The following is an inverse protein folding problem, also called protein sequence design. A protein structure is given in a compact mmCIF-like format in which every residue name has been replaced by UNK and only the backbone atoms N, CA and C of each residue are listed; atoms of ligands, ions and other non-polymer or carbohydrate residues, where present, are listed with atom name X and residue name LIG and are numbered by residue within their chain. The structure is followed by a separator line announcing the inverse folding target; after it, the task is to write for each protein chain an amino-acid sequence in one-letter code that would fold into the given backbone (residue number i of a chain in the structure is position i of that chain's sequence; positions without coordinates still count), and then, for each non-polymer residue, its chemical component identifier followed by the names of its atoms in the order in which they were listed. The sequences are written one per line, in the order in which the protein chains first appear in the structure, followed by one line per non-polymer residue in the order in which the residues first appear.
data_IF_598091714518
#
_entry.id   IF_598091714518
#
_cell.length_a   1.000
_cell.length_b   1.000
_cell.length_c   1.000
_cell.angle_alpha   90.00
_cell.angle_beta   90.00
_cell.angle_gamma   90.00
#
_symmetry.space_group_name_H-M   'P 1'
#
loop_
_entity.id
_entity.type
_entity.pdbx_description
1 polymer ?
#
# COMPACT_ATOMS: atom_id res chain seq x y z
N UNK A 1 17.79 -8.82 27.76
CA UNK A 1 18.39 -9.60 26.06
C UNK A 1 17.19 -10.55 25.77
N UNK A 2 16.75 -11.52 26.25
CA UNK A 2 16.03 -12.31 25.83
C UNK A 2 14.76 -11.96 25.12
N UNK A 3 13.75 -10.99 26.33
CA UNK A 3 12.84 -10.72 25.69
C UNK A 3 12.66 -9.91 24.22
N UNK A 4 13.75 -9.27 23.87
CA UNK A 4 13.64 -8.82 22.72
C UNK A 4 14.08 -9.63 21.51
N UNK A 5 15.40 -10.65 21.71
CA UNK A 5 15.18 -12.15 20.79
C UNK A 5 13.55 -12.85 20.80
N UNK A 6 12.84 -13.00 21.58
CA UNK A 6 11.71 -12.99 21.49
C UNK A 6 10.54 -12.54 20.54
N UNK A 7 10.62 -11.05 21.01
CA UNK A 7 10.08 -10.32 20.35
C UNK A 7 10.18 -10.34 19.00
N UNK A 8 11.51 -10.39 18.34
CA UNK A 8 12.02 -11.07 16.72
C UNK A 8 11.58 -12.00 16.08
N UNK A 9 11.13 -12.92 17.11
CA UNK A 9 10.52 -14.10 16.38
C UNK A 9 8.83 -14.89 16.04
N UNK A 10 8.12 -13.56 16.80
CA UNK A 10 6.74 -13.67 16.53
C UNK A 10 6.87 -13.35 15.24
N UNK A 11 7.27 -14.33 14.08
CA UNK A 11 6.62 -13.90 12.84
C UNK A 11 5.79 -14.72 12.38
N UNK A 12 4.82 -14.01 12.38
CA UNK A 12 3.56 -14.32 11.64
C UNK A 12 3.42 -15.93 11.23
N UNK A 13 2.28 -16.16 11.70
CA UNK A 13 1.68 -17.31 11.26
C UNK A 13 0.67 -16.95 10.58
N UNK A 14 1.04 -15.99 9.73
CA UNK A 14 -0.64 -15.51 9.05
C UNK A 14 -1.93 -16.64 8.46
N UNK A 15 -2.49 -17.13 9.17
CA UNK A 15 -3.90 -17.19 8.44
C UNK A 15 -4.58 -16.57 7.13
N UNK A 16 -4.02 -16.42 6.22
CA UNK A 16 -4.67 -15.72 5.10
C UNK A 16 -6.05 -16.39 4.39
N UNK A 17 -6.51 -15.09 4.16
CA UNK A 17 -8.25 -15.37 4.03
C UNK A 17 -8.05 -16.00 2.72
N UNK A 18 -9.30 -16.55 2.23
CA UNK A 18 -9.19 -17.31 0.62
C UNK A 18 -8.47 -16.24 -0.33
N UNK A 19 -9.04 -15.35 -0.11
CA UNK A 19 -8.98 -14.23 -1.72
C UNK A 19 -7.61 -13.59 -1.07
N UNK A 20 -6.87 -13.56 -0.38
CA UNK A 20 -5.36 -13.03 0.38
C UNK A 20 -4.44 -14.17 -0.39
N UNK A 21 -4.77 -15.56 -0.01
CA UNK A 21 -4.08 -16.42 -0.25
C UNK A 21 -4.06 -16.79 -2.24
N UNK A 22 -5.20 -16.55 -2.02
CA UNK A 22 -4.78 -16.13 -3.66
C UNK A 22 -4.76 -15.02 -4.89
N UNK A 23 -4.77 -13.59 -4.04
CA UNK A 23 -3.85 -12.76 -4.81
C UNK A 23 -2.66 -12.94 -4.55
N UNK A 24 -1.94 -13.10 -3.48
CA UNK A 24 -0.67 -13.66 -3.20
C UNK A 24 0.14 -15.04 -4.00
N UNK A 25 -0.57 -15.67 -4.16
CA UNK A 25 -0.14 -16.91 -4.52
C UNK A 25 -0.03 -16.67 -6.18
N UNK A 26 -1.18 -15.75 -6.92
CA UNK A 26 -0.42 -15.50 -8.47
C UNK A 26 0.41 -14.36 -8.62
N UNK A 27 0.63 -13.34 -7.57
CA UNK A 27 1.50 -12.26 -7.33
C UNK A 27 2.79 -13.21 -7.11
N UNK A 28 3.32 -13.67 -6.70
CA UNK A 28 4.13 -14.72 -6.25
C UNK A 28 4.51 -15.69 -7.40
N UNK A 29 3.82 -16.04 -8.30
CA UNK A 29 3.55 -17.37 -9.22
C UNK A 29 4.27 -16.14 -10.26
N UNK A 30 3.78 -14.98 -10.36
CA UNK A 30 4.10 -14.41 -12.17
C UNK A 30 5.13 -13.74 -11.65
N UNK A 31 5.71 -13.61 -10.69
CA UNK A 31 7.05 -12.72 -9.83
C UNK A 31 8.14 -13.35 -9.87
N UNK A 32 7.87 -15.00 -9.99
CA UNK A 32 8.50 -15.64 -9.24
C UNK A 32 9.99 -15.67 -10.28
N UNK A 33 10.29 -15.54 -11.12
CA UNK A 33 11.37 -15.62 -12.29
C UNK A 33 12.14 -14.18 -11.74
N UNK A 34 11.51 -12.66 -11.55
CA UNK A 34 12.55 -11.95 -10.70
C UNK A 34 13.05 -11.72 -9.58
N UNK A 35 12.17 -12.48 -8.78
CA UNK A 35 12.24 -12.27 -6.91
C UNK A 35 13.33 -13.59 -6.81
N UNK A 36 13.58 -14.89 -7.96
CA UNK A 36 14.76 -15.58 -7.77
C UNK A 36 15.71 -14.91 -8.17
N UNK A 37 15.78 -14.52 -9.25
CA UNK A 37 16.93 -13.23 -10.06
C UNK A 37 17.53 -12.54 -9.09
N UNK A 38 16.57 -11.82 -8.22
CA UNK A 38 17.38 -11.01 -6.89
C UNK A 38 17.75 -11.92 -6.12
N UNK A 39 17.11 -12.94 -6.09
CA UNK A 39 17.80 -13.57 -4.54
C UNK A 39 19.29 -14.15 -5.30
N UNK A 40 19.44 -14.70 -6.26
CA UNK A 40 20.67 -14.81 -6.80
C UNK A 40 21.53 -13.79 -6.69
N UNK A 41 21.12 -12.61 -7.13
CA UNK A 41 21.78 -11.03 -6.88
C UNK A 41 22.17 -10.43 -5.53
N UNK A 42 21.55 -11.31 -4.49
CA UNK A 42 21.55 -10.95 -3.35
C UNK A 42 21.06 -9.74 -2.91
N UNK A 43 19.97 -9.34 -3.87
CA UNK A 43 18.80 -7.60 -3.38
C UNK A 43 18.38 -7.66 -2.59
N UNK A 44 18.07 -7.54 -1.75
CA UNK A 44 17.04 -7.67 -0.72
C UNK A 44 16.01 -6.64 -0.91
N UNK A 45 14.67 -6.78 -0.24
CA UNK A 45 13.63 -6.33 -0.23
C UNK A 45 13.50 -4.71 -0.17
N UNK A 46 14.01 -4.27 1.16
CA UNK A 46 14.58 -3.24 1.26
C UNK A 46 15.21 -2.44 0.74
N UNK A 47 16.70 -2.92 -0.23
CA UNK A 47 16.97 -2.30 -1.28
C UNK A 47 15.73 -1.70 -2.73
N UNK A 48 15.23 -2.92 -2.99
CA UNK A 48 14.46 -2.54 -4.01
C UNK A 48 13.05 -1.20 -3.02
N UNK A 49 12.73 -1.01 -1.97
CA UNK A 49 12.19 -0.02 -1.35
C UNK A 49 12.79 0.93 -1.67
N UNK A 50 14.25 1.51 -1.58
CA UNK A 50 15.02 2.41 -1.24
C UNK A 50 15.02 2.71 -3.00
N UNK A 51 14.96 1.92 -3.83
CA UNK A 51 14.89 2.44 -5.44
C UNK A 51 13.35 2.87 -6.00
N UNK A 52 12.23 2.26 -4.78
CA UNK A 52 11.27 3.30 -5.31
C UNK A 52 11.21 4.54 -4.49
N UNK A 53 11.74 4.72 -3.67
CA UNK A 53 11.70 5.74 -3.09
C UNK A 53 12.87 6.97 -3.97
N UNK A 54 13.62 6.24 -4.39
CA UNK A 54 14.61 7.11 -5.61
C UNK A 54 14.09 7.17 -6.70
N UNK A 55 12.96 6.49 -7.27
CA UNK A 55 12.11 6.63 -8.15
C UNK A 55 11.22 7.71 -8.34
N UNK A 56 10.61 7.89 -7.07
CA UNK A 56 9.29 8.92 -6.81
C UNK A 56 10.43 10.28 -6.51
N UNK A 57 11.26 10.26 -5.99
CA UNK A 57 11.98 11.80 -5.75
C UNK A 57 12.33 12.00 -7.34
N UNK A 58 12.57 11.32 -7.98
CA UNK A 58 13.12 11.35 -9.41
C UNK A 58 12.16 12.27 -10.29
N UNK A 59 10.88 11.17 -10.10
CA UNK A 59 9.74 11.63 -10.75
C UNK A 59 9.11 13.18 -10.42
N UNK A 60 9.23 13.81 -9.11
CA UNK A 60 9.35 15.07 -8.21
C UNK A 60 10.16 15.92 -9.71
N UNK A 61 12.10 15.51 -9.33
CA UNK A 61 12.88 16.28 -9.84
C UNK A 61 12.29 16.57 -10.99
N UNK A 62 11.96 15.54 -12.41
CA UNK A 62 11.76 15.85 -13.63
C UNK A 62 10.61 16.66 -13.87
N UNK A 63 9.45 17.22 -12.89
CA UNK A 63 8.78 17.68 -13.06
C UNK A 63 8.89 19.29 -12.82
N UNK A 64 9.86 19.00 -11.81
CA UNK A 64 10.14 20.89 -11.42
C UNK A 64 11.45 21.13 -12.57
N UNK A 65 11.86 20.22 -12.91
CA UNK A 65 12.61 20.34 -14.59
C UNK A 65 12.55 20.03 -15.39
N UNK A 66 10.99 20.22 -16.18
CA UNK A 66 10.12 20.73 -17.04
C UNK A 66 10.22 19.23 -18.18
N UNK A 67 10.59 18.03 -17.73
CA UNK A 67 11.01 17.09 -18.49
C UNK A 67 9.14 16.76 -19.09
N UNK A 68 9.04 16.09 -19.87
CA UNK A 68 8.04 15.54 -20.52
C UNK A 68 6.95 14.80 -19.61
N UNK A 69 5.71 14.81 -19.57
CA UNK A 69 4.79 13.86 -18.43
C UNK A 69 5.23 12.61 -19.08
N UNK A 70 5.07 12.31 -20.41
CA UNK A 70 5.61 10.36 -20.67
C UNK A 70 6.21 9.99 -19.64
N UNK A 71 7.59 10.34 -19.34
CA UNK A 71 8.89 10.20 -18.56
C UNK A 71 8.60 10.18 -17.05
N UNK A 72 7.97 11.42 -17.04
CA UNK A 72 7.70 11.48 -15.61
C UNK A 72 6.19 10.11 -15.08
N UNK A 73 5.42 9.83 -15.72
CA UNK A 73 4.71 8.56 -16.25
C UNK A 73 5.34 7.14 -15.69
N UNK A 74 6.02 7.05 -16.52
CA UNK A 74 7.23 5.79 -16.81
C UNK A 74 8.06 5.80 -15.43
N UNK A 75 8.70 6.96 -14.71
CA UNK A 75 9.04 6.74 -13.83
C UNK A 75 8.32 6.71 -12.56
N UNK A 76 6.80 7.18 -12.38
CA UNK A 76 6.15 6.50 -11.58
C UNK A 76 5.40 5.36 -11.63
N UNK A 77 5.21 4.90 -12.70
CA UNK A 77 4.94 3.05 -13.25
C UNK A 77 6.10 2.20 -12.77
N UNK A 78 7.05 2.77 -13.12
CA UNK A 78 8.65 2.14 -12.50
C UNK A 78 8.41 2.20 -10.77
N UNK A 79 7.94 3.14 -10.35
CA UNK A 79 8.11 2.96 -8.63
C UNK A 79 6.95 2.25 -8.28
N UNK A 80 6.10 2.41 -8.95
CA UNK A 80 4.41 1.50 -8.44
C UNK A 80 4.95 -0.22 -8.74
N UNK A 81 5.75 -0.58 -10.00
CA UNK A 81 6.33 -1.83 -10.05
C UNK A 81 7.18 -2.25 -9.04
N UNK A 82 8.02 -1.62 -8.86
CA UNK A 82 9.27 -1.99 -7.35
C UNK A 82 7.86 -2.08 -6.70
N UNK A 83 7.13 -1.67 -6.01
CA UNK A 83 6.34 -1.76 -5.05
C UNK A 83 5.58 -3.52 -5.35
N UNK A 84 5.29 -3.68 -6.20
CA UNK A 84 4.76 -5.36 -7.02
C UNK A 84 5.51 -6.35 -5.99
N UNK A 85 7.34 -6.09 -6.24
CA UNK A 85 8.08 -6.88 -6.43
C UNK A 85 9.06 -7.04 -4.86
N UNK A 86 8.98 -6.10 -3.69
CA UNK A 86 9.60 -5.73 -2.65
C UNK A 86 8.82 -6.94 -1.78
N UNK A 87 7.64 -6.83 -1.94
CA UNK A 87 6.43 -7.90 -0.94
C UNK A 87 6.77 -9.57 -1.75
N UNK A 88 6.64 -9.90 -2.53
CA UNK A 88 7.18 -11.25 -3.18
C UNK A 88 8.64 -11.83 -2.58
N UNK A 89 9.46 -10.25 -2.95
CA UNK A 89 10.71 -10.39 -2.54
C UNK A 89 11.44 -10.75 -1.25
N UNK A 90 10.62 -10.44 -0.31
CA UNK A 90 10.83 -10.40 0.86
C UNK A 90 10.42 -11.29 1.61
N UNK A 91 9.50 -12.26 1.21
CA UNK A 91 9.00 -13.28 1.41
C UNK A 91 10.04 -15.00 0.78
N UNK A 92 10.23 -14.68 -0.32
CA UNK A 92 10.77 -15.64 -1.14
C UNK A 92 12.62 -15.59 -0.74
N UNK A 93 12.54 -14.51 0.01
CA UNK A 93 14.08 -14.30 0.90
C UNK A 93 13.70 -14.41 2.63
N UNK A 94 12.75 -14.98 2.66
CA UNK A 94 11.95 -14.79 4.20
C UNK A 94 12.68 -13.89 5.24
N UNK A 95 12.69 -12.55 4.70
CA UNK A 95 12.97 -11.62 5.25
C UNK A 95 12.44 -10.98 5.36
N UNK A 96 11.09 -10.76 6.07
CA UNK A 96 9.89 -9.70 6.78
C UNK A 96 10.42 -8.55 7.48
N UNK A 97 10.27 -8.02 7.43
CA UNK A 97 10.78 -7.10 8.54
C UNK A 97 9.94 -5.84 9.07
N UNK A 98 9.41 -5.67 10.07
CA UNK A 98 8.58 -4.52 10.77
C UNK A 98 9.03 -3.21 9.78
N UNK A 99 10.69 -2.76 9.83
CA UNK A 99 11.29 -1.69 9.18
C UNK A 99 10.69 -1.90 7.48
N UNK A 100 11.19 -2.83 7.39
CA UNK A 100 10.34 -2.80 5.99
C UNK A 100 9.29 -2.59 5.11
N UNK A 101 8.15 -3.41 6.44
CA UNK A 101 6.38 -2.64 6.32
C UNK A 101 6.07 -1.57 6.20
N UNK A 102 7.09 -0.80 7.63
CA UNK A 102 7.05 0.77 7.47
C UNK A 102 7.77 1.67 6.63
N UNK A 103 8.38 1.31 5.68
CA UNK A 103 9.68 1.89 4.74
C UNK A 103 8.21 1.52 3.36
N UNK A 104 7.70 0.74 3.35
CA UNK A 104 7.04 0.69 2.11
C UNK A 104 5.48 1.02 2.42
N UNK A 105 5.53 1.45 3.23
CA UNK A 105 3.79 2.20 3.59
C UNK A 105 4.16 3.76 3.47
N UNK A 106 5.03 4.03 4.05
CA UNK A 106 5.91 5.68 3.98
C UNK A 106 6.13 6.01 2.08
N UNK A 107 6.91 5.15 1.68
CA UNK A 107 6.60 5.35 0.14
C UNK A 107 5.41 5.13 -0.37
N UNK A 108 4.57 4.38 -0.62
CA UNK A 108 3.57 4.73 -1.03
C UNK A 108 2.58 5.81 -0.94
N UNK A 109 2.77 6.25 0.63
CA UNK A 109 2.11 7.49 0.83
C UNK A 109 2.48 8.74 -0.17
N UNK A 110 4.45 8.93 -0.24
CA UNK A 110 4.89 9.76 -0.97
C UNK A 110 4.04 9.52 -2.69
N UNK A 111 4.06 7.86 -3.08
CA UNK A 111 3.43 7.73 -4.52
C UNK A 111 1.79 8.37 -4.79
N UNK A 112 1.55 8.56 -3.73
CA UNK A 112 0.03 8.50 -3.48
C UNK A 112 -0.32 10.63 -3.66
N UNK A 113 0.84 10.89 -2.75
CA UNK A 113 0.51 12.16 -2.71
C UNK A 113 1.16 13.12 -4.09
N UNK A 114 2.18 12.29 -4.21
CA UNK A 114 2.67 12.63 -6.14
C UNK A 114 1.61 12.53 -6.88
N UNK A 115 1.26 11.52 -7.21
CA UNK A 115 0.28 11.17 -8.37
C UNK A 115 -0.97 12.29 -7.76
N UNK A 116 -1.74 12.31 -6.59
CA UNK A 116 -2.76 13.48 -6.59
C UNK A 116 -2.12 14.86 -6.94
N UNK A 117 -1.05 15.60 -6.54
CA UNK A 117 -0.31 16.37 -7.33
C UNK A 117 -0.65 16.63 -8.26
N UNK A 118 0.00 15.64 -9.07
CA UNK A 118 -0.43 15.42 -10.44
C UNK A 118 -2.06 15.80 -11.13
N UNK A 119 -2.34 14.79 -10.56
CA UNK A 119 -3.95 15.16 -11.14
C UNK A 119 -4.84 16.37 -10.81
N UNK A 120 -4.45 16.94 -9.66
CA UNK A 120 -4.61 18.30 -9.39
C UNK A 120 -4.28 19.26 -10.19
N UNK A 121 -3.05 19.36 -10.97
CA UNK A 121 -2.15 20.53 -11.16
C UNK A 121 -2.90 20.28 -12.98
N UNK A 122 -3.07 18.89 -13.65
CA UNK A 122 -3.52 19.17 -14.89
C UNK A 122 -5.10 18.69 -14.98
N UNK A 123 -6.26 18.94 -13.84
CA UNK A 123 -7.50 19.21 -13.54
C UNK A 123 -8.28 18.63 -13.58
N UNK A 124 -7.57 17.08 -13.77
CA UNK A 124 -8.18 15.61 -14.11
C UNK A 124 -9.10 15.49 -13.20
N UNK A 125 -9.30 15.76 -12.17
CA UNK A 125 -10.17 15.88 -10.58
C UNK A 125 -10.17 16.88 -9.92
N UNK A 126 -11.22 17.68 -9.60
CA UNK A 126 -11.60 18.71 -8.96
C UNK A 126 -10.98 18.78 -7.19
N UNK A 127 -9.98 19.40 -6.68
CA UNK A 127 -10.06 19.97 -5.18
C UNK A 127 -10.56 19.07 -4.44
N UNK A 128 -11.99 19.11 -4.16
CA UNK A 128 -12.51 18.34 -3.03
C UNK A 128 -12.95 17.52 -3.35
N UNK A 129 -12.78 16.60 -4.48
CA UNK A 129 -12.37 14.86 -4.74
C UNK A 129 -11.42 14.33 -3.90
N UNK A 130 -10.27 15.27 -4.06
CA UNK A 130 -8.90 15.10 -3.49
C UNK A 130 -9.21 15.47 -2.45
N UNK A 131 -9.69 16.37 -1.89
CA UNK A 131 -9.69 16.44 -0.13
C UNK A 131 -10.35 14.93 0.52
N UNK A 132 -11.81 15.26 -0.38
CA UNK A 132 -12.42 13.76 0.61
C UNK A 132 -11.61 12.47 0.59
N UNK A 133 -11.10 12.53 -0.26
CA UNK A 133 -9.92 10.97 -0.80
C UNK A 133 -9.24 10.61 0.31
N UNK A 134 -8.50 12.01 0.55
CA UNK A 134 -7.49 12.16 1.47
C UNK A 134 -7.89 12.10 2.76
N UNK A 135 -9.02 12.90 2.96
CA UNK A 135 -9.65 12.54 4.42
C UNK A 135 -10.36 10.88 4.53
N UNK A 136 -10.65 10.75 3.73
CA UNK A 136 -11.18 8.76 4.08
C UNK A 136 -9.88 8.21 4.32
N UNK A 137 -8.41 8.19 3.62
CA UNK A 137 -7.23 7.47 3.67
C UNK A 137 -6.66 8.29 5.42
N UNK A 138 -6.74 8.86 5.63
CA UNK A 138 -6.54 9.67 7.35
C UNK A 138 -7.45 9.45 8.10
N UNK A 139 -8.54 8.74 7.69
CA UNK A 139 -9.53 8.87 9.02
C UNK A 139 -9.52 7.29 8.92
N UNK A 140 -8.86 6.15 8.01
CA UNK A 140 -8.44 5.14 7.92
C UNK A 140 -7.09 4.94 8.17
N UNK A 141 -6.50 5.19 8.04
CA UNK A 141 -4.98 5.31 8.92
C UNK A 141 -5.11 5.69 10.14
N UNK A 142 -5.76 6.59 10.77
CA UNK A 142 -6.20 6.75 12.26
C UNK A 142 -7.20 5.92 13.02
N UNK A 143 -7.52 4.84 12.67
CA UNK A 143 -8.32 3.93 12.66
C UNK A 143 -7.74 2.72 12.91
N UNK A 144 -6.98 3.09 12.10
CA UNK A 144 -5.87 1.55 12.45
C UNK A 144 -4.83 1.57 13.19
N UNK A 145 -4.05 2.70 13.49
CA UNK A 145 -3.31 3.15 14.42
C UNK A 145 -3.83 3.00 15.73
N UNK A 146 -4.86 3.57 15.96
CA UNK A 146 -5.82 3.54 17.50
C UNK A 146 -6.26 1.94 17.43
N UNK A 147 -6.44 1.19 16.82
CA UNK A 147 -6.60 -0.31 17.47
C UNK A 147 -5.76 -0.64 17.45
N UNK A 148 -4.48 -0.53 16.78
CA UNK A 148 -3.05 -1.42 16.71
C UNK A 148 -2.65 -0.54 18.26
N UNK A 149 -2.74 0.76 18.81
CA UNK A 149 -2.06 1.11 20.11
C UNK A 149 -2.84 0.59 20.86
N UNK A 150 -4.10 0.39 21.06
CA UNK A 150 -5.15 -0.20 22.00
C UNK A 150 -4.69 -1.68 22.38
N UNK A 151 -4.54 -2.47 21.74
CA UNK A 151 -3.75 -4.11 21.20
C UNK A 151 -2.41 -4.25 21.76
N UNK A 152 -1.11 -2.93 21.60
CA UNK A 152 -0.17 -3.42 21.92
C UNK A 152 -0.10 -2.52 23.57
N UNK A 153 -1.12 -1.78 23.85
CA UNK A 153 -1.01 -1.35 25.14
C UNK A 153 -1.52 -2.60 26.04
N UNK A 154 -2.54 -3.12 25.62
CA UNK A 154 -2.98 -4.53 26.55
C UNK A 154 -2.04 -5.18 26.34
N UNK A 155 -1.15 -5.73 25.53
CA UNK A 155 -0.09 -6.59 25.44
C UNK A 155 1.02 -6.45 26.33
N UNK A 156 1.30 -4.83 26.52
CA UNK A 156 2.43 -4.40 27.20
C UNK A 156 2.09 -4.84 28.99
N UNK A 157 0.54 -4.51 29.04
CA UNK A 157 0.06 -4.49 30.69
C UNK A 157 -0.14 -6.11 30.63
N UNK A 158 -0.14 -6.73 29.90
CA UNK A 158 -0.56 -8.48 30.24
C UNK A 158 0.85 -9.14 30.44
N UNK A 159 1.35 -9.80 31.83
CA UNK A 159 2.58 -10.14 32.12
C UNK A 159 2.21 -11.90 31.34
N UNK A 160 1.19 -12.17 30.78
CA UNK A 160 0.69 -13.38 30.28
C UNK A 160 1.19 -13.45 29.06
N UNK A 161 2.06 -14.58 28.35
CA UNK A 161 2.63 -15.10 27.42
C UNK A 161 1.65 -15.43 26.25
N UNK A 162 0.20 -15.64 26.40
CA UNK A 162 -0.95 -16.35 25.85
C UNK A 162 -1.43 -15.12 24.78
N UNK A 163 -1.45 -14.21 25.10
CA UNK A 163 -1.84 -12.85 24.50
C UNK A 163 -0.94 -12.17 23.33
N UNK A 164 0.44 -12.62 23.89
CA UNK A 164 1.28 -12.25 22.51
C UNK A 164 1.21 -13.44 21.30
N UNK A 165 0.37 -14.88 21.41
CA UNK A 165 0.13 -15.61 20.41
C UNK A 165 -0.95 -14.88 20.03
N UNK A 166 -2.37 -14.15 20.22
CA UNK A 166 -3.13 -13.74 19.47
C UNK A 166 -3.21 -12.34 18.87
N UNK A 167 -2.29 -11.46 19.76
CA UNK A 167 -1.47 -10.35 18.25
C UNK A 167 -1.23 -11.12 17.24
N UNK A 168 -1.92 -11.87 16.69
CA UNK A 168 -1.50 -11.94 15.04
C UNK A 168 -1.94 -10.62 14.13
N UNK A 169 -0.81 -10.16 13.42
CA UNK A 169 -1.03 -9.31 12.45
C UNK A 169 -2.76 -9.52 11.60
N UNK A 170 -3.48 -11.02 12.05
CA UNK A 170 -4.50 -11.38 11.28
C UNK A 170 -5.81 -9.89 11.23
N UNK A 171 -5.38 -9.32 12.65
CA UNK A 171 -6.61 -8.28 12.76
C UNK A 171 -6.29 -7.07 11.97
N UNK A 172 -4.36 -6.94 11.02
CA UNK A 172 -4.25 -5.93 10.36
C UNK A 172 -4.83 -6.10 8.77
N UNK A 173 -5.55 -7.46 8.23
CA UNK A 173 -5.93 -7.96 7.17
C UNK A 173 -6.82 -6.65 6.64
N UNK A 174 -6.55 -6.06 5.83
CA UNK A 174 -7.76 -5.52 4.63
C UNK A 174 -8.61 -6.55 4.62
N UNK A 175 -9.83 -5.77 5.06
CA UNK A 175 -11.01 -6.17 4.05
C UNK A 175 -11.36 -6.39 2.98
N UNK A 176 -12.05 -7.58 2.86
CA UNK A 176 -12.42 -7.25 1.15
C UNK A 176 -13.07 -6.09 0.51
N UNK A 177 -13.24 -5.18 1.11
CA UNK A 177 -14.27 -3.89 0.62
C UNK A 177 -12.75 -3.07 0.67
N UNK A 178 -11.45 -3.04 1.77
CA UNK A 178 -10.45 -2.37 1.22
C UNK A 178 -9.76 -2.95 0.51
N UNK A 179 -9.97 -3.94 0.03
CA UNK A 179 -8.78 -4.35 -1.32
C UNK A 179 -9.65 -3.56 -2.35
N UNK A 180 -10.97 -3.98 -2.45
CA UNK A 180 -11.55 -3.27 -3.80
C UNK A 180 -11.20 -1.92 -3.79
N UNK A 181 -11.63 -1.12 -2.90
CA UNK A 181 -11.11 0.20 -2.46
C UNK A 181 -9.60 0.40 -3.15
N UNK A 182 -8.54 0.14 -2.79
CA UNK A 182 -7.09 -0.26 -3.40
C UNK A 182 -7.06 -0.11 -4.63
N UNK A 183 -7.51 -1.35 -5.11
CA UNK A 183 -7.84 -1.78 -6.83
C UNK A 183 -8.78 -0.34 -6.98
N UNK A 184 -9.86 0.38 -7.32
CA UNK A 184 -10.47 0.83 -7.59
C UNK A 184 -9.77 2.27 -7.87
N UNK A 185 -8.65 2.53 -6.18
CA UNK A 185 -7.69 3.80 -6.49
C UNK A 185 -7.23 3.71 -7.08
N UNK A 186 -5.99 2.26 -7.31
CA UNK A 186 -4.77 2.41 -8.18
C UNK A 186 -5.39 2.53 -9.63
N UNK A 187 -6.24 1.55 -10.26
CA UNK A 187 -6.55 1.77 -11.61
C UNK A 187 -7.33 3.27 -11.88
N UNK A 188 -8.09 4.05 -10.79
CA UNK A 188 -8.89 5.15 -11.18
C UNK A 188 -7.31 6.17 -11.39
N UNK A 189 -6.68 6.64 -10.40
CA UNK A 189 -4.96 7.23 -10.76
C UNK A 189 -4.55 6.73 -12.09
N UNK A 190 -4.12 5.47 -12.13
CA UNK A 190 -3.67 4.96 -13.37
C UNK A 190 -3.93 5.28 -14.82
N UNK A 191 -5.48 5.05 -14.74
CA UNK A 191 -5.84 5.66 -15.82
C UNK A 191 -6.13 6.94 -16.06
N UNK A 192 -5.93 7.88 -14.68
CA UNK A 192 -6.38 9.54 -14.94
C UNK A 192 -5.29 10.09 -15.35
N UNK A 193 -3.78 9.67 -14.91
CA UNK A 193 -2.24 10.11 -15.24
C UNK A 193 -2.13 9.65 -17.10
N UNK A 194 -2.86 8.64 -17.30
CA UNK A 194 -2.90 7.76 -18.42
C UNK A 194 -3.10 8.95 -19.76
N UNK A 195 -4.03 9.00 -19.45
CA UNK A 195 -4.93 10.39 -20.33
C UNK A 195 -3.93 11.68 -20.59
N UNK A 196 -3.07 11.79 -19.47
CA UNK A 196 -2.08 12.98 -20.05
C UNK A 196 -0.88 12.51 -21.41
N UNK A 197 -0.80 10.90 -21.85
CA UNK A 197 0.09 10.93 -22.46
C UNK A 197 -0.81 10.03 -23.78
N UNK A 198 -1.56 9.58 -23.78
CA UNK A 198 -2.85 8.90 -25.00
C UNK A 198 -3.94 9.96 -25.56
N UNK A 199 -4.48 11.18 -24.49
CA UNK A 199 -5.49 11.60 -24.82
C UNK A 199 -6.30 11.53 -25.47
N UNK A 200 -7.16 10.18 -25.01
CA UNK A 200 -8.39 8.97 -25.06
C UNK A 200 -9.13 9.86 -23.83
N UNK A 201 -10.47 10.97 -24.52
CA UNK A 201 -11.34 10.79 -23.21
C UNK A 201 -11.63 9.91 -22.57
N UNK A 202 -12.15 8.67 -23.23
CA UNK A 202 -12.64 7.19 -22.28
C UNK A 202 -11.71 7.59 -20.94
N UNK A 203 -10.97 7.53 -21.19
CA UNK A 203 -10.05 6.75 -20.35
C UNK A 203 -10.30 7.81 -18.58
N UNK A 204 -10.32 9.14 -19.19
CA UNK A 204 -10.63 10.21 -18.31
C UNK A 204 -11.57 9.42 -17.40
N UNK A 205 -13.28 9.19 -18.04
CA UNK A 205 -14.15 9.27 -17.83
C UNK A 205 -14.38 7.83 -16.93
N UNK A 206 -13.27 6.70 -17.11
CA UNK A 206 -13.49 5.27 -16.68
C UNK A 206 -12.43 5.82 -15.70
N UNK A 207 -11.72 6.18 -15.43
CA UNK A 207 -10.58 6.89 -14.39
C UNK A 207 -11.06 7.64 -13.22
N UNK A 208 -11.67 8.64 -13.29
CA UNK A 208 -13.40 9.33 -12.52
C UNK A 208 -14.09 7.96 -12.21
N UNK A 209 -14.83 7.56 -12.82
CA UNK A 209 -15.83 6.40 -12.25
C UNK A 209 -14.92 5.62 -11.37
N UNK A 210 -13.89 5.24 -11.30
CA UNK A 210 -13.21 4.26 -10.62
C UNK A 210 -12.77 4.96 -9.26
N UNK A 211 -12.90 6.20 -9.10
CA UNK A 211 -12.38 7.54 -7.92
C UNK A 211 -13.94 7.74 -7.16
N UNK A 212 -14.78 7.14 -8.23
CA UNK A 212 -16.32 7.21 -7.50
C UNK A 212 -16.49 5.98 -6.97
N UNK A 213 -16.06 5.14 -7.18
CA UNK A 213 -16.19 3.82 -6.55
C UNK A 213 -15.02 3.34 -5.33
N UNK A 214 -14.09 4.31 -5.33
CA UNK A 214 -13.36 3.97 -4.51
C UNK A 214 -13.76 4.90 -3.36
N UNK A 215 -14.44 6.13 -3.47
CA UNK A 215 -14.50 6.89 -2.48
C UNK A 215 -15.80 5.65 -1.96
N UNK A 216 -16.73 5.35 -2.42
CA UNK A 216 -17.80 4.82 -1.78
C UNK A 216 -17.13 3.45 -1.01
N UNK A 217 -16.16 2.43 -1.75
CA UNK A 217 -15.70 1.17 -0.82
C UNK A 217 -14.62 2.12 0.22
N UNK A 218 -13.92 3.50 0.19
CA UNK A 218 -13.57 3.89 1.20
C UNK A 218 -14.70 3.82 2.57
N UNK A 219 -15.73 4.37 1.87
CA UNK A 219 -16.56 5.10 2.89
C UNK A 219 -17.39 3.69 3.76
N UNK A 220 -17.62 2.48 3.43
CA UNK A 220 -18.05 0.88 3.63
C UNK A 220 -16.99 0.51 4.32
N UNK A 221 -15.78 0.23 4.20
CA UNK A 221 -14.92 0.29 4.85
C UNK A 221 -14.43 0.94 6.11
N UNK A 222 -14.64 2.02 6.18
CA UNK A 222 -14.35 2.80 7.35
C UNK A 222 -15.80 2.45 8.43
N UNK A 223 -17.12 2.15 7.84
CA UNK A 223 -18.42 1.67 8.31
C UNK A 223 -18.28 0.47 9.19
N UNK A 224 -17.31 -1.11 8.34
CA UNK A 224 -16.90 -2.01 8.73
C UNK A 224 -15.63 -2.27 9.60
N UNK A 225 -14.96 -1.06 9.72
CA UNK A 225 -13.96 -1.17 10.81
C UNK A 225 -14.89 -0.67 11.99
N UNK A 226 -15.79 0.26 12.04
CA UNK A 226 -15.79 0.80 13.27
C UNK A 226 -17.01 -0.08 14.03
N UNK A 227 -17.57 -0.95 13.08
CA UNK A 227 -18.04 -2.17 13.27
C UNK A 227 -17.96 -2.99 14.32
N UNK A 228 -16.55 -3.27 14.06
CA UNK A 228 -15.83 -4.72 14.61
C UNK A 228 -15.24 -3.63 15.81
N UNK A 229 -14.90 -2.75 15.94
CA UNK A 229 -14.31 -2.06 17.27
C UNK A 229 -15.79 -2.12 18.49
N UNK A 230 -16.34 -2.21 17.97
CA UNK A 230 -17.97 -2.02 18.80
C UNK A 230 -18.11 -3.14 19.28
N UNK A 231 -18.09 -4.27 19.10
CA UNK A 231 -18.01 -5.59 19.21
C UNK A 231 -16.90 -6.55 19.90
N UNK A 232 -16.08 -6.05 19.88
CA UNK A 232 -14.68 -6.28 20.84
C UNK A 232 -14.83 -5.35 22.05
#
# INVERSE_FOLDING_TARGET
MEKQKRIKKIIIKRKDDFLTALEKNWRDFLLKPITNLFFKLHITANQITYVGFGLVFLAIYMYFAKFEIRWQFLILALAAISDAIDGPTARNNNNVTVLGTWLDHIRDGFLVAWASYLIYTFKLLSLEIIIIIWALQLLMLWINIKDFLIRYLQIVDSETDDLIEDFSLDNLQASVIGRLQFFCWTVGYGFLLLTLIVNIPTLLIIGQAAIILEIIFAALNILESYQKTIKD
#
